data_IF_602734059567
#
_entry.id   IF_602734059567
#
_cell.length_a   1.000
_cell.length_b   1.000
_cell.length_c   1.000
_cell.angle_alpha   90.00
_cell.angle_beta   90.00
_cell.angle_gamma   90.00
#
_symmetry.space_group_name_H-M   'P 1'
#
loop_
_entity.id
_entity.type
_entity.pdbx_description
1 polymer ?
#
# COMPACT_ATOMS: atom_id res chain seq x y z
N UNK A 1 13.94 1.82 2.23
CA UNK A 1 12.27 1.60 2.15
C UNK A 1 12.00 1.11 0.76
N UNK A 2 12.44 -0.24 0.80
CA UNK A 2 12.32 -0.90 -0.83
C UNK A 2 11.02 -1.07 -0.91
N UNK A 3 10.23 -0.21 -2.13
CA UNK A 3 9.12 -0.30 -3.00
C UNK A 3 9.68 -1.07 -4.40
N UNK A 4 8.67 -2.33 -4.33
CA UNK A 4 9.26 -3.53 -4.79
C UNK A 4 8.45 -2.87 -6.43
N UNK A 5 9.22 -2.77 -7.26
CA UNK A 5 8.66 -2.24 -8.77
C UNK A 5 8.64 -3.72 -9.24
N UNK A 6 7.71 -4.12 -9.56
CA UNK A 6 6.87 -5.44 -10.58
C UNK A 6 7.85 -5.25 -12.21
N UNK A 7 8.50 -5.41 -12.17
CA UNK A 7 9.05 -5.32 -14.12
C UNK A 7 8.88 -5.89 -14.66
N UNK A 8 7.66 -6.10 -15.22
CA UNK A 8 7.21 -6.13 -16.72
C UNK A 8 6.83 -5.55 -17.53
N UNK A 9 7.75 -5.46 -18.82
CA UNK A 9 8.02 -4.56 -19.77
C UNK A 9 7.13 -3.12 -19.87
N UNK A 10 7.64 -2.43 -19.51
CA UNK A 10 7.30 -0.78 -19.62
C UNK A 10 6.04 -0.06 -19.24
N UNK A 11 5.26 -0.97 -18.29
CA UNK A 11 4.49 -0.26 -17.44
C UNK A 11 5.22 -0.17 -15.78
N UNK A 12 5.48 0.62 -15.30
CA UNK A 12 5.39 0.65 -13.37
C UNK A 12 4.22 0.66 -12.86
N UNK A 13 3.84 0.04 -12.55
CA UNK A 13 2.88 -0.16 -11.62
C UNK A 13 3.15 -0.42 -10.24
N UNK A 14 3.06 0.51 -9.57
CA UNK A 14 3.22 0.85 -7.69
C UNK A 14 1.86 0.04 -7.35
N UNK A 15 2.62 -1.28 -6.44
CA UNK A 15 1.72 -2.00 -5.81
C UNK A 15 1.75 -2.27 -4.23
N UNK A 16 0.71 -2.53 -4.10
CA UNK A 16 0.58 -2.69 -2.37
C UNK A 16 1.33 -3.84 -1.43
N UNK A 17 2.31 -3.59 -0.80
CA UNK A 17 3.45 -4.66 -0.66
C UNK A 17 2.44 -5.24 0.41
N UNK A 18 1.51 -5.30 1.17
CA UNK A 18 0.51 -6.01 2.35
C UNK A 18 -0.26 -7.18 1.22
N UNK A 19 -1.53 -6.86 0.53
CA UNK A 19 -2.39 -7.03 -0.14
C UNK A 19 -1.85 -7.42 -1.58
N UNK A 20 -0.50 -7.14 -2.61
CA UNK A 20 -0.82 -7.11 -3.95
C UNK A 20 -1.43 -6.52 -4.49
N UNK A 21 -2.41 -5.62 -4.13
CA UNK A 21 -3.31 -5.11 -5.34
C UNK A 21 -2.88 -3.82 -6.00
N UNK A 22 -3.03 -3.39 -7.02
CA UNK A 22 -2.91 -2.36 -7.42
C UNK A 22 -3.14 -0.79 -6.69
N UNK A 23 -2.04 -0.06 -6.43
CA UNK A 23 -2.09 1.02 -5.61
C UNK A 23 -2.87 2.20 -6.78
N UNK A 24 -4.10 2.73 -6.66
CA UNK A 24 -4.19 4.11 -7.19
C UNK A 24 -3.49 4.78 -7.22
N UNK A 25 -4.09 6.40 -8.56
CA UNK A 25 -2.72 7.28 -8.42
C UNK A 25 -2.24 7.91 -7.47
N UNK A 26 -3.62 8.37 -6.39
CA UNK A 26 -3.63 8.85 -4.91
C UNK A 26 -2.51 8.35 -3.85
N UNK A 27 -2.10 6.78 -4.24
CA UNK A 27 -1.80 6.03 -2.99
C UNK A 27 -0.10 5.44 -3.79
N UNK A 28 -0.06 5.73 -4.95
CA UNK A 28 1.26 6.07 -5.12
C UNK A 28 2.68 6.22 -4.73
N UNK A 29 2.43 7.14 -3.94
CA UNK A 29 3.26 8.06 -2.76
C UNK A 29 3.69 7.09 -1.74
N UNK A 30 2.91 5.71 -1.63
CA UNK A 30 2.64 5.06 -0.26
C UNK A 30 3.40 3.39 -0.54
N UNK A 31 3.98 2.80 0.31
CA UNK A 31 3.74 1.46 0.21
C UNK A 31 2.55 0.66 0.40
N UNK A 32 1.71 1.19 1.21
CA UNK A 32 0.55 0.04 1.36
C UNK A 32 -0.78 0.91 1.29
N UNK A 33 -1.74 0.45 0.68
CA UNK A 33 -3.16 1.14 0.07
C UNK A 33 -3.97 1.44 1.00
N UNK A 34 -4.68 2.23 0.74
CA UNK A 34 -5.56 2.84 2.36
C UNK A 34 -6.34 1.50 3.15
N UNK A 35 -6.47 0.59 3.14
CA UNK A 35 -7.34 -0.69 3.17
C UNK A 35 -6.13 -0.96 4.33
N UNK A 36 -5.12 -1.73 3.73
CA UNK A 36 -4.26 -2.06 4.93
C UNK A 36 -3.72 -1.61 5.75
N UNK A 37 -3.38 -0.07 5.19
CA UNK A 37 -3.43 1.42 6.19
C UNK A 37 -3.89 1.04 7.72
N UNK A 38 -5.26 1.45 7.26
CA UNK A 38 -6.53 1.44 8.00
C UNK A 38 -6.44 0.75 8.99
N UNK A 39 -6.23 -0.96 8.55
CA UNK A 39 -6.47 -2.06 9.25
C UNK A 39 -5.37 -2.21 10.06
N UNK A 40 -4.19 -1.52 9.67
CA UNK A 40 -2.90 -1.41 11.06
C UNK A 40 -3.52 0.11 11.88
N UNK A 41 -3.69 0.78 11.42
CA UNK A 41 -4.42 1.46 12.45
C UNK A 41 -4.92 1.54 13.58
N UNK A 42 -6.02 0.43 13.83
CA UNK A 42 -6.99 0.18 14.77
C UNK A 42 -6.44 -0.35 16.06
N UNK A 43 -5.49 -0.64 16.30
CA UNK A 43 -4.58 -1.35 17.39
C UNK A 43 -4.65 -0.06 18.52
N UNK A 44 -4.94 1.18 18.07
CA UNK A 44 -4.63 1.67 19.57
C UNK A 44 -5.82 3.34 19.23
N UNK A 45 -6.89 2.51 19.75
CA UNK A 45 -8.17 3.76 20.33
C UNK A 45 -8.73 2.40 22.21
N UNK A 46 -7.95 2.73 22.36
CA UNK A 46 -8.60 2.42 24.04
C UNK A 46 -9.47 2.67 24.29
N UNK A 47 -10.56 2.16 24.93
CA UNK A 47 -11.93 2.09 25.39
C UNK A 47 -12.01 3.98 26.74
N UNK A 48 -12.53 4.27 26.51
CA UNK A 48 -12.84 5.11 27.66
C UNK A 48 -14.47 5.64 27.57
#
# INVERSE_FOLDING_TARGET
MNIFIVRKGEIAIDICISCGMELSIMERNRAECWDCRDSTTEAYAEDE
#
